data_IF_046455619260
#
_entry.id   IF_046455619260
#
_cell.length_a   1.000
_cell.length_b   1.000
_cell.length_c   1.000
_cell.angle_alpha   90.00
_cell.angle_beta   90.00
_cell.angle_gamma   90.00
#
_symmetry.space_group_name_H-M   'P 1'
#
loop_
_entity.id
_entity.type
_entity.pdbx_description
1 polymer ?
#
# COMPACT_ATOMS: atom_id res chain seq x y z
N UNK A 1 32.73 55.66 -1.57
CA UNK A 1 31.82 54.46 -0.50
C UNK A 1 31.38 53.65 -1.22
N UNK A 2 32.26 52.47 -1.74
CA UNK A 2 30.74 51.26 -2.39
C UNK A 2 30.70 50.74 -1.45
N UNK A 3 29.53 49.91 -0.69
CA UNK A 3 29.32 49.02 0.25
C UNK A 3 29.13 47.74 -0.44
N UNK A 4 30.04 46.72 -0.06
CA UNK A 4 29.81 45.34 -1.19
C UNK A 4 29.07 44.75 0.40
N UNK A 5 27.81 44.65 -0.18
CA UNK A 5 27.53 43.82 0.65
C UNK A 5 27.79 41.97 0.53
N UNK A 6 27.66 41.62 1.38
CA UNK A 6 27.66 39.85 1.39
C UNK A 6 27.15 39.01 0.75
N UNK A 7 27.02 38.47 -0.28
CA UNK A 7 26.32 37.05 -1.04
C UNK A 7 25.82 36.36 -0.03
N UNK A 8 24.93 36.09 0.85
CA UNK A 8 24.51 34.87 1.62
C UNK A 8 24.21 33.95 1.19
N UNK A 9 24.94 33.05 0.74
CA UNK A 9 24.31 31.50 -0.45
C UNK A 9 23.59 31.05 0.38
N UNK A 10 21.82 31.01 0.92
CA UNK A 10 21.37 30.37 1.91
C UNK A 10 21.16 28.92 0.93
N UNK A 11 21.87 27.62 1.45
CA UNK A 11 21.87 26.39 0.71
C UNK A 11 20.67 25.92 1.56
N UNK A 12 19.41 25.87 0.88
CA UNK A 12 18.14 25.11 1.44
C UNK A 12 18.37 23.66 0.43
N UNK A 13 18.48 22.80 2.14
CA UNK A 13 18.65 21.30 2.05
C UNK A 13 17.28 20.53 2.20
N UNK A 14 16.50 20.68 0.73
CA UNK A 14 14.96 19.86 1.52
C UNK A 14 15.51 18.45 1.80
N UNK A 15 15.61 18.30 2.99
CA UNK A 15 15.72 16.43 3.73
C UNK A 15 14.56 16.03 2.66
N UNK A 16 14.58 15.27 1.92
CA UNK A 16 13.95 14.22 1.46
C UNK A 16 13.74 12.65 2.55
N UNK A 17 12.83 12.99 3.00
CA UNK A 17 12.11 11.43 3.75
C UNK A 17 12.17 10.70 2.76
N UNK A 18 12.09 9.32 2.62
CA UNK A 18 12.15 8.31 1.88
C UNK A 18 10.89 7.87 2.52
N UNK A 19 9.44 7.71 1.62
CA UNK A 19 8.19 7.43 1.75
C UNK A 19 8.45 6.08 2.03
N UNK A 20 8.23 5.17 2.88
CA UNK A 20 7.78 4.33 3.41
C UNK A 20 6.67 3.60 2.17
N UNK A 21 6.02 3.93 1.41
CA UNK A 21 5.32 3.61 0.13
C UNK A 21 5.82 4.06 -1.17
N UNK A 22 5.71 2.81 -1.79
CA UNK A 22 6.32 2.80 -3.46
C UNK A 22 5.33 4.14 -4.24
N UNK A 23 5.99 4.51 -4.86
CA UNK A 23 5.53 5.50 -5.15
C UNK A 23 4.60 5.96 -6.62
N UNK A 24 4.84 4.60 -6.91
CA UNK A 24 4.28 4.03 -8.50
C UNK A 24 2.55 3.33 -7.95
N UNK A 25 2.64 2.48 -7.03
CA UNK A 25 1.77 1.54 -6.35
C UNK A 25 1.03 2.55 -5.08
N UNK A 26 1.76 2.62 -4.22
CA UNK A 26 1.36 3.07 -2.80
C UNK A 26 1.64 1.76 -2.19
N UNK A 27 1.90 0.63 -2.72
CA UNK A 27 2.32 -1.02 -1.70
C UNK A 27 3.42 -0.50 -0.61
N UNK A 28 3.49 -0.98 0.45
CA UNK A 28 4.27 -0.56 1.35
C UNK A 28 5.62 -1.13 0.86
N UNK A 29 6.96 -0.64 1.27
CA UNK A 29 8.06 -0.66 0.23
C UNK A 29 8.83 -2.26 1.94
N UNK A 30 8.17 -3.54 1.15
CA UNK A 30 9.00 -4.37 2.26
C UNK A 30 9.41 -5.97 1.53
N UNK A 31 9.87 -6.97 1.55
CA UNK A 31 10.41 -8.01 0.91
C UNK A 31 8.77 -8.68 0.44
N UNK A 32 8.95 -8.96 -0.79
CA UNK A 32 7.79 -9.70 -1.51
C UNK A 32 7.02 -8.59 -1.82
N UNK A 33 7.10 -6.97 -2.03
CA UNK A 33 6.24 -6.18 -2.45
C UNK A 33 6.18 -6.14 -3.76
N UNK A 34 7.82 -6.69 -4.55
CA UNK A 34 7.99 -6.78 -6.55
C UNK A 34 7.54 -7.69 -6.53
N UNK A 35 6.91 -8.56 -5.70
CA UNK A 35 6.04 -10.09 -6.20
C UNK A 35 4.94 -9.61 -6.51
N UNK A 36 4.11 -8.82 -5.48
CA UNK A 36 2.69 -8.52 -5.40
C UNK A 36 2.39 -7.30 -6.70
N UNK A 37 3.43 -6.62 -6.74
CA UNK A 37 3.46 -5.65 -8.11
C UNK A 37 3.48 -5.87 -9.60
N UNK A 38 4.04 -7.15 -9.34
CA UNK A 38 4.50 -7.40 -10.80
C UNK A 38 2.80 -8.55 -10.85
N UNK A 39 2.32 -9.39 -9.95
CA UNK A 39 1.51 -10.60 -10.38
C UNK A 39 -0.01 -9.86 -9.90
N UNK A 40 -0.64 -8.70 -9.18
CA UNK A 40 -1.56 -8.40 -8.57
C UNK A 40 -2.02 -6.92 -9.38
N UNK A 41 -0.99 -6.42 -9.97
CA UNK A 41 -2.06 -5.25 -10.38
C UNK A 41 -1.39 -5.22 -11.55
N UNK A 42 -1.36 -6.15 -12.42
CA UNK A 42 -1.64 -6.46 -13.84
C UNK A 42 -2.98 -6.15 -14.63
N UNK A 43 -4.43 -6.10 -14.01
CA UNK A 43 -5.34 -6.20 -14.34
C UNK A 43 -6.16 -5.18 -13.83
N UNK A 44 -5.37 -4.48 -12.09
CA UNK A 44 -6.13 -3.41 -11.82
C UNK A 44 -5.09 -2.94 -10.66
N UNK A 45 -5.77 -1.49 -10.09
CA UNK A 45 -4.47 -1.06 -9.47
C UNK A 45 -4.26 -1.75 -8.15
N UNK A 46 -3.40 -1.49 -7.33
CA UNK A 46 -2.92 -1.33 -6.34
C UNK A 46 -3.91 -1.29 -5.05
N UNK A 47 -4.23 -0.20 -5.40
CA UNK A 47 -5.39 0.69 -4.22
C UNK A 47 -6.50 -0.47 -3.86
N UNK A 48 -6.98 -1.55 -4.68
CA UNK A 48 -7.40 -2.59 -4.21
C UNK A 48 -7.15 -3.60 -3.13
N UNK A 49 -5.68 -3.63 -3.06
CA UNK A 49 -4.54 -4.48 -1.59
C UNK A 49 -5.01 -3.44 -0.80
N UNK A 50 -4.74 -1.85 -0.91
CA UNK A 50 -4.77 -1.00 0.24
C UNK A 50 -5.45 -0.67 0.74
N UNK A 51 -6.69 -1.09 0.29
CA UNK A 51 -8.03 -0.78 0.85
C UNK A 51 -8.83 -1.59 1.58
N UNK A 52 -8.37 -2.94 1.51
CA UNK A 52 -9.09 -4.71 1.72
C UNK A 52 -8.00 -4.66 3.10
N UNK A 53 -8.21 -5.39 3.82
CA UNK A 53 -7.48 -6.15 5.34
C UNK A 53 -8.00 -7.62 5.12
N UNK A 54 -7.27 -8.23 5.16
CA UNK A 54 -7.44 -9.64 5.85
C UNK A 54 -6.41 -10.36 6.13
N UNK A 55 -6.13 -11.63 7.03
CA UNK A 55 -5.55 -12.33 7.55
C UNK A 55 -4.61 -13.16 6.49
N UNK A 56 -4.03 -14.27 6.70
CA UNK A 56 -3.45 -15.10 5.36
C UNK A 56 -4.45 -16.26 4.53
N UNK A 57 -5.23 -16.72 5.46
CA UNK A 57 -6.63 -17.83 4.99
C UNK A 57 -7.34 -16.75 4.19
N UNK A 58 -7.63 -15.28 4.19
CA UNK A 58 -8.70 -14.79 3.27
C UNK A 58 -7.81 -14.04 2.30
N UNK A 59 -6.71 -13.91 2.56
CA UNK A 59 -6.08 -13.29 1.05
C UNK A 59 -5.77 -14.38 0.35
N UNK A 60 -5.63 -15.60 0.96
CA UNK A 60 -5.15 -17.44 -0.25
C UNK A 60 -6.92 -17.30 -0.83
N UNK A 61 -7.98 -17.12 -0.07
CA UNK A 61 -9.30 -17.52 -0.69
C UNK A 61 -9.64 -16.19 -1.86
N UNK A 62 -9.13 -15.20 -1.53
CA UNK A 62 -9.13 -14.01 -2.49
C UNK A 62 -8.20 -14.73 -3.69
N UNK A 63 -6.71 -14.76 -3.45
CA UNK A 63 -6.47 -14.90 -4.85
C UNK A 63 -6.78 -16.73 -5.25
N UNK A 64 -7.55 -17.34 -4.72
CA UNK A 64 -7.93 -18.58 -5.41
C UNK A 64 -9.17 -17.99 -5.89
N UNK A 65 -9.95 -17.20 -5.81
CA UNK A 65 -10.98 -16.32 -6.03
C UNK A 65 -11.22 -15.58 -7.56
N UNK A 66 -9.37 -14.94 -7.37
CA UNK A 66 -9.00 -14.29 -8.71
C UNK A 66 -8.68 -15.11 -9.96
N UNK A 67 -8.11 -16.68 -9.55
CA UNK A 67 -8.03 -17.35 -10.52
C UNK A 67 -8.70 -18.33 -10.51
N UNK A 68 -10.24 -18.36 -10.24
CA UNK A 68 -11.29 -18.96 -10.88
C UNK A 68 -12.36 -18.04 -11.37
N UNK A 69 -12.21 -17.05 -10.73
CA UNK A 69 -13.23 -16.25 -11.70
C UNK A 69 -12.49 -15.09 -12.45
N UNK A 70 -11.71 -14.03 -12.39
CA UNK A 70 -10.67 -13.34 -12.88
C UNK A 70 -9.56 -13.69 -13.76
N UNK A 71 -8.90 -15.19 -13.90
CA UNK A 71 -7.94 -15.06 -14.86
C UNK A 71 -6.83 -15.15 -14.31
N UNK A 72 -6.75 -15.18 -13.01
CA UNK A 72 -4.89 -14.76 -12.32
C UNK A 72 -4.40 -16.00 -12.64
N UNK A 73 -3.19 -16.31 -13.75
CA UNK A 73 -2.61 -17.11 -13.44
C UNK A 73 -2.09 -17.93 -11.78
N UNK A 74 -1.57 -19.05 -11.99
CA UNK A 74 -0.95 -19.66 -11.14
C UNK A 74 0.48 -19.01 -11.08
N UNK A 75 0.11 -18.77 -9.55
CA UNK A 75 1.57 -17.97 -8.62
C UNK A 75 2.73 -18.93 -8.23
N UNK A 76 2.53 -20.21 -8.21
CA UNK A 76 3.35 -21.31 -7.82
C UNK A 76 4.40 -21.33 -6.62
N UNK A 77 6.24 -20.88 -6.96
CA UNK A 77 6.28 -21.14 -6.02
C UNK A 77 6.50 -19.54 -5.38
N UNK A 78 6.18 -18.69 -6.26
CA UNK A 78 5.86 -17.51 -5.54
C UNK A 78 4.63 -16.85 -4.66
N UNK A 79 3.69 -17.80 -4.44
CA UNK A 79 2.47 -17.94 -3.68
C UNK A 79 2.77 -17.44 -2.25
N UNK A 80 3.13 -18.22 -1.79
CA UNK A 80 3.78 -17.80 -0.45
C UNK A 80 4.63 -16.91 0.00
N UNK A 81 5.31 -16.09 -0.27
CA UNK A 81 6.23 -15.12 -0.55
C UNK A 81 5.20 -13.87 -0.64
N UNK A 82 4.45 -13.85 -1.67
CA UNK A 82 3.04 -12.66 -1.39
C UNK A 82 1.98 -12.92 -0.75
N UNK A 83 2.03 -14.53 -0.27
CA UNK A 83 1.22 -13.88 1.00
C UNK A 83 1.39 -13.49 2.33
N UNK A 84 2.63 -14.12 2.29
CA UNK A 84 4.13 -13.27 3.92
C UNK A 84 3.54 -11.85 3.85
N UNK A 85 3.91 -10.98 2.32
CA UNK A 85 4.11 -9.93 2.42
C UNK A 85 2.27 -9.52 2.29
N UNK A 86 1.33 -10.26 1.62
CA UNK A 86 -0.02 -9.13 2.11
C UNK A 86 -0.63 -9.21 3.67
N UNK A 87 -0.40 -10.33 4.39
CA UNK A 87 -0.87 -10.50 5.51
C UNK A 87 -0.12 -9.93 6.27
N UNK A 88 1.26 -9.52 6.30
CA UNK A 88 1.86 -9.18 7.15
C UNK A 88 1.62 -7.39 7.11
N UNK A 89 1.40 -6.90 5.82
CA UNK A 89 1.31 -5.45 5.54
C UNK A 89 0.18 -5.34 5.17
N UNK A 90 -1.23 -5.67 4.90
CA UNK A 90 -2.61 -5.50 4.62
C UNK A 90 -2.93 -6.87 5.52
N UNK A 91 -2.76 -6.83 6.97
CA UNK A 91 -3.61 -8.02 7.68
C UNK A 91 -4.49 -6.85 8.47
N UNK A 92 -5.46 -7.82 9.43
CA UNK A 92 -6.60 -7.17 10.29
C UNK A 92 -6.26 -6.34 10.83
N UNK A 93 -6.81 -4.89 10.97
CA UNK A 93 -6.35 -3.85 12.22
C UNK A 93 -7.54 -4.32 13.32
N UNK A 94 -6.31 -3.66 14.30
CA UNK A 94 -7.72 -3.99 15.73
C UNK A 94 -8.80 -3.07 15.69
N UNK A 95 -9.12 -1.98 14.82
CA UNK A 95 -10.06 -1.10 14.94
C UNK A 95 -10.92 -1.57 13.67
N UNK A 96 -12.51 -2.53 14.07
CA UNK A 96 -12.96 -3.22 13.25
C UNK A 96 -14.05 -1.98 12.60
N UNK A 97 -15.20 -2.00 11.79
CA UNK A 97 -15.95 -1.12 11.20
C UNK A 97 -16.06 0.12 12.00
N UNK A 98 -16.32 1.16 11.21
CA UNK A 98 -16.43 2.56 11.51
C UNK A 98 -17.26 2.49 12.32
N UNK A 99 -17.27 2.91 13.62
CA UNK A 99 -18.52 3.41 15.13
C UNK A 99 -19.37 3.57 14.48
N UNK A 100 -20.75 3.23 14.17
CA UNK A 100 -22.31 4.05 13.14
C UNK A 100 -21.85 6.02 13.61
N UNK A 101 -22.52 6.09 13.08
CA UNK A 101 -22.19 7.70 13.01
C UNK A 101 -23.75 8.18 14.27
N UNK A 102 -23.64 9.06 14.94
CA UNK A 102 -24.31 9.84 15.92
C UNK A 102 -25.40 10.07 15.79
N UNK A 103 -26.69 9.63 16.00
CA UNK A 103 -28.02 10.80 15.84
C UNK A 103 -27.14 12.32 15.35
N UNK A 104 -26.34 13.00 16.16
CA UNK A 104 -26.43 14.42 16.16
C UNK A 104 -25.58 14.65 15.08
N UNK A 105 -24.75 13.67 14.20
CA UNK A 105 -23.98 13.91 12.65
C UNK A 105 -24.85 13.50 11.90
N UNK A 106 -26.33 13.36 11.72
CA UNK A 106 -27.37 13.11 10.74
C UNK A 106 -27.67 14.16 10.34
N UNK A 107 -27.58 14.56 8.83
CA UNK A 107 -28.19 15.80 8.12
C UNK A 107 -30.03 16.15 8.64
N UNK A 108 -30.32 16.99 9.03
CA UNK A 108 -31.76 16.92 9.22
C UNK A 108 -32.42 16.52 8.19
#
# INVERSE_FOLDING_TARGET
MKLLLPLIIVFNSSLSIASDNDPATGLIKRPGMELVRTHCTACHSARLIIQNKADRLGWLSTIRWMQESQGLWPLGQVEATILDYLSANYGPQTVGRRKRLSSDLLPP
#
